data_IF_261033209803
#
_entry.id   IF_261033209803
#
_cell.length_a   1.000
_cell.length_b   1.000
_cell.length_c   1.000
_cell.angle_alpha   90.00
_cell.angle_beta   90.00
_cell.angle_gamma   90.00
#
_symmetry.space_group_name_H-M   'P 1'
#
loop_
_entity.id
_entity.type
_entity.pdbx_description
1 polymer ?
#
# COMPACT_ATOMS: atom_id res chain seq x y z
N UNK A 1 -0.04 9.73 79.52
CA UNK A 1 0.48 10.44 78.14
C UNK A 1 0.78 9.16 77.85
N UNK A 2 0.27 8.67 76.46
CA UNK A 2 0.42 7.52 75.95
C UNK A 2 1.58 7.93 74.92
N UNK A 3 2.57 7.48 74.08
CA UNK A 3 3.60 7.71 73.82
C UNK A 3 2.72 6.66 72.31
N UNK A 4 3.11 7.68 70.62
CA UNK A 4 2.21 7.17 69.49
C UNK A 4 3.98 6.02 68.98
N UNK A 5 2.66 4.91 68.65
CA UNK A 5 4.00 4.58 67.78
C UNK A 5 4.17 4.82 66.65
N UNK A 6 5.73 3.85 66.24
CA UNK A 6 6.08 4.60 64.89
C UNK A 6 5.80 4.13 63.89
N UNK A 7 5.20 4.51 62.77
CA UNK A 7 4.50 4.51 61.35
C UNK A 7 5.90 3.48 60.63
N UNK A 8 5.56 2.27 60.20
CA UNK A 8 6.07 1.72 59.64
C UNK A 8 5.78 2.11 58.06
N UNK A 9 7.31 2.95 57.61
CA UNK A 9 7.55 3.52 56.04
C UNK A 9 7.37 2.12 55.21
N UNK A 10 6.08 1.70 54.77
CA UNK A 10 6.34 0.95 53.57
C UNK A 10 7.54 0.92 52.40
N UNK A 11 8.82 0.09 52.33
CA UNK A 11 9.63 0.83 51.40
C UNK A 11 9.04 0.28 50.00
N UNK A 12 8.50 1.23 49.07
CA UNK A 12 8.61 1.04 48.07
C UNK A 12 9.77 -0.32 47.11
N UNK A 13 9.05 -1.49 46.77
CA UNK A 13 10.39 -2.06 46.10
C UNK A 13 10.89 -1.32 45.03
N UNK A 14 12.55 -1.08 45.14
CA UNK A 14 12.94 -0.52 43.58
C UNK A 14 13.17 -1.41 42.78
N UNK A 15 12.19 -1.16 41.84
CA UNK A 15 12.25 -2.12 40.62
C UNK A 15 13.64 -1.64 40.15
N UNK A 16 14.74 -3.11 39.91
CA UNK A 16 16.01 -3.01 39.75
C UNK A 16 16.08 -2.23 38.01
N UNK A 17 16.70 -0.93 38.05
CA UNK A 17 16.54 -0.41 36.90
C UNK A 17 16.98 -1.17 35.52
N UNK A 18 18.31 -2.10 36.45
CA UNK A 18 18.79 -2.44 35.04
C UNK A 18 17.84 -3.55 34.41
N UNK A 19 17.55 -4.87 35.42
CA UNK A 19 16.00 -5.61 35.69
C UNK A 19 15.17 -5.48 34.22
N UNK A 20 14.63 -4.16 34.37
CA UNK A 20 13.50 -3.82 33.55
C UNK A 20 14.08 -3.13 32.55
N UNK A 21 15.23 -2.75 32.14
CA UNK A 21 15.49 -2.30 31.14
C UNK A 21 15.94 -3.30 30.40
N UNK A 22 17.11 -4.64 31.01
CA UNK A 22 17.42 -5.73 30.19
C UNK A 22 16.18 -6.11 29.69
N UNK A 23 14.82 -6.98 30.06
CA UNK A 23 13.75 -7.29 30.23
C UNK A 23 13.07 -6.48 28.65
N UNK A 24 13.59 -5.28 28.76
CA UNK A 24 12.43 -4.60 27.57
C UNK A 24 13.69 -4.45 26.56
N UNK A 25 15.12 -4.46 26.18
CA UNK A 25 16.29 -4.51 25.43
C UNK A 25 16.30 -6.08 24.85
N UNK A 26 15.39 -7.30 25.58
CA UNK A 26 15.50 -8.80 25.03
C UNK A 26 14.20 -8.75 24.59
N UNK A 27 12.81 -7.84 25.03
CA UNK A 27 11.85 -8.08 24.72
C UNK A 27 11.93 -7.51 22.63
N UNK A 28 12.18 -5.92 23.39
CA UNK A 28 12.53 -5.79 21.77
C UNK A 28 13.27 -6.03 20.59
N UNK A 29 15.00 -7.05 21.46
CA UNK A 29 15.42 -7.97 20.35
C UNK A 29 14.65 -9.27 19.69
N UNK A 30 13.59 -9.50 20.40
CA UNK A 30 13.03 -10.42 20.02
C UNK A 30 11.97 -10.15 19.12
N UNK A 31 11.79 -8.92 19.25
CA UNK A 31 10.75 -8.85 18.30
C UNK A 31 10.59 -8.02 16.77
N UNK A 32 12.59 -7.52 17.20
CA UNK A 32 12.85 -7.32 15.70
C UNK A 32 13.61 -8.45 14.96
N UNK A 33 14.05 -9.61 15.73
CA UNK A 33 14.15 -10.80 15.09
C UNK A 33 12.91 -11.56 14.14
N UNK A 34 11.77 -11.60 15.23
CA UNK A 34 10.82 -12.37 14.31
C UNK A 34 10.28 -11.35 13.19
N UNK A 35 9.85 -9.74 13.49
CA UNK A 35 10.00 -9.32 12.25
C UNK A 35 10.74 -9.39 11.16
N UNK A 36 11.95 -9.29 11.69
CA UNK A 36 13.00 -10.15 10.51
C UNK A 36 12.58 -11.00 9.86
N UNK A 37 12.35 -12.58 10.86
CA UNK A 37 11.96 -13.92 10.23
C UNK A 37 10.39 -13.45 9.59
N UNK A 38 9.47 -12.71 9.71
CA UNK A 38 8.30 -12.24 8.58
C UNK A 38 8.56 -11.90 7.61
N UNK A 39 9.77 -10.76 7.42
CA UNK A 39 9.74 -10.76 6.23
C UNK A 39 10.67 -11.52 4.88
N UNK A 40 11.36 -12.19 5.40
CA UNK A 40 11.88 -13.62 4.84
C UNK A 40 10.42 -14.54 4.74
N UNK A 41 9.53 -14.67 5.41
CA UNK A 41 8.33 -15.43 4.30
C UNK A 41 7.35 -15.17 3.76
N UNK A 42 7.54 -13.78 3.41
CA UNK A 42 5.91 -12.50 3.18
C UNK A 42 5.76 -13.50 1.45
N UNK A 43 7.20 -13.68 0.38
CA UNK A 43 6.69 -13.65 -0.58
C UNK A 43 5.99 -15.24 -1.08
N UNK A 44 6.11 -16.08 0.06
CA UNK A 44 5.16 -17.22 0.09
C UNK A 44 3.63 -16.88 -0.04
N UNK A 45 3.21 -15.69 0.13
CA UNK A 45 1.98 -15.45 0.08
C UNK A 45 1.87 -14.21 -1.52
N UNK A 46 2.46 -14.38 -2.11
CA UNK A 46 2.08 -13.48 -3.39
C UNK A 46 1.52 -14.12 -4.18
N UNK A 47 0.12 -13.81 -4.82
CA UNK A 47 -0.30 -14.17 -6.06
C UNK A 47 0.15 -13.94 -6.70
N UNK A 48 0.03 -12.71 -7.31
CA UNK A 48 0.74 -11.27 -8.91
C UNK A 48 2.30 -11.82 -8.65
N UNK A 49 2.89 -11.47 -9.96
CA UNK A 49 4.28 -11.37 -10.51
C UNK A 49 4.20 -10.64 -11.37
N UNK A 50 4.98 -8.96 -11.09
CA UNK A 50 4.95 -8.09 -12.01
C UNK A 50 5.76 -8.64 -13.49
N UNK A 51 5.56 -9.66 -13.68
CA UNK A 51 5.44 -10.45 -15.28
C UNK A 51 4.67 -10.68 -15.64
N UNK A 52 3.81 -11.05 -15.15
CA UNK A 52 2.50 -11.17 -15.69
C UNK A 52 1.50 -9.79 -15.80
N UNK A 53 1.36 -9.22 -14.52
CA UNK A 53 0.91 -7.68 -14.44
C UNK A 53 1.32 -6.92 -15.94
N UNK A 54 2.63 -6.70 -15.82
CA UNK A 54 3.41 -6.21 -17.73
C UNK A 54 2.95 -7.01 -18.41
N UNK A 55 2.84 -8.25 -19.08
CA UNK A 55 2.28 -8.53 -19.81
C UNK A 55 0.60 -7.76 -19.92
N UNK A 56 0.02 -7.74 -18.86
CA UNK A 56 -1.26 -7.64 -19.14
C UNK A 56 -1.94 -6.09 -19.09
N UNK A 57 -1.34 -5.55 -18.34
CA UNK A 57 -0.76 -3.98 -18.72
C UNK A 57 -0.68 -4.17 -21.06
N UNK A 58 0.35 -4.08 -20.73
CA UNK A 58 0.15 -4.19 -22.39
C UNK A 58 -0.34 -5.03 -23.06
N UNK A 59 -1.44 -6.07 -23.15
CA UNK A 59 -2.59 -6.48 -23.89
C UNK A 59 -3.65 -5.26 -23.52
N UNK A 60 -3.79 -4.85 -21.80
CA UNK A 60 -5.02 -3.82 -21.96
C UNK A 60 -4.72 -2.66 -22.89
N UNK A 61 -3.54 -2.42 -23.32
CA UNK A 61 -3.37 -1.01 -24.12
C UNK A 61 -3.75 -1.28 -25.47
N UNK A 62 -3.42 -2.72 -25.78
CA UNK A 62 -3.26 -2.99 -27.41
C UNK A 62 -4.94 -3.79 -27.55
N UNK A 63 -5.68 -3.96 -26.42
CA UNK A 63 -6.92 -4.01 -26.50
C UNK A 63 -8.27 -2.65 -26.89
N UNK A 64 -7.75 -1.92 -25.87
CA UNK A 64 -7.83 -0.58 -25.72
C UNK A 64 -8.69 0.53 -26.87
N UNK A 65 -9.75 1.12 -27.70
CA UNK A 65 -9.53 2.10 -28.55
C UNK A 65 -8.39 3.13 -27.83
N UNK A 66 -7.95 3.83 -28.77
CA UNK A 66 -6.57 4.75 -28.25
C UNK A 66 -6.96 5.72 -27.33
N UNK A 67 -6.66 5.76 -26.20
CA UNK A 67 -6.69 6.72 -24.63
C UNK A 67 -8.02 6.23 -24.18
N UNK A 68 -8.40 5.46 -24.46
CA UNK A 68 -9.49 5.03 -23.58
C UNK A 68 -9.18 3.89 -22.43
N UNK A 69 -8.70 4.97 -21.35
CA UNK A 69 -8.94 4.16 -19.95
C UNK A 69 -9.44 3.54 -19.03
N UNK A 70 -10.98 3.59 -19.91
CA UNK A 70 -11.85 2.87 -19.15
C UNK A 70 -12.08 1.83 -19.87
N UNK A 71 -11.96 1.58 -20.79
CA UNK A 71 -12.18 -0.14 -21.88
C UNK A 71 -10.69 -0.89 -21.22
N UNK A 72 -9.42 0.25 -21.28
CA UNK A 72 -8.66 -0.80 -20.58
C UNK A 72 -8.70 -0.99 -18.69
N UNK A 73 -9.06 -0.29 -17.75
CA UNK A 73 -9.66 -0.83 -16.57
C UNK A 73 -10.46 -2.03 -16.59
N UNK A 74 -11.42 -1.63 -17.35
CA UNK A 74 -12.31 -2.90 -17.81
C UNK A 74 -12.21 -4.38 -18.03
N UNK A 75 -10.93 -4.16 -19.34
CA UNK A 75 -10.22 -5.31 -19.52
C UNK A 75 -9.22 -6.47 -18.58
N UNK A 76 -8.80 -5.33 -17.56
CA UNK A 76 -7.69 -5.56 -16.71
C UNK A 76 -8.56 -6.39 -15.52
N UNK A 77 -9.44 -5.81 -15.25
CA UNK A 77 -10.02 -6.47 -14.46
C UNK A 77 -11.03 -7.90 -14.68
N UNK A 78 -11.69 -8.13 -15.80
CA UNK A 78 -12.14 -9.53 -16.58
C UNK A 78 -11.13 -9.89 -16.64
N UNK A 79 -10.09 -9.85 -16.88
CA UNK A 79 -8.82 -11.04 -17.46
C UNK A 79 -8.55 -11.03 -15.81
N UNK A 80 -8.29 -10.59 -14.73
CA UNK A 80 -7.67 -10.92 -13.69
C UNK A 80 -8.78 -11.58 -13.19
N UNK A 81 -10.14 -11.31 -13.29
CA UNK A 81 -10.96 -11.71 -12.47
C UNK A 81 -11.66 -13.61 -13.18
N UNK A 82 -10.77 -13.65 -14.47
CA UNK A 82 -11.16 -14.91 -15.36
C UNK A 82 -9.77 -15.66 -14.88
N UNK A 83 -8.78 -15.27 -14.74
CA UNK A 83 -7.46 -16.36 -14.43
C UNK A 83 -7.27 -16.50 -12.52
N UNK A 84 -8.41 -15.88 -12.02
CA UNK A 84 -8.61 -16.33 -10.34
C UNK A 84 -10.10 -15.95 -10.22
N UNK A 85 -10.62 -16.80 -10.97
CA UNK A 85 -12.39 -17.32 -10.30
C UNK A 85 -12.63 -17.93 -9.03
N UNK A 86 -13.35 -16.42 -8.20
CA UNK A 86 -13.68 -16.88 -6.97
C UNK A 86 -13.91 -18.13 -6.71
N UNK A 87 -14.15 -19.42 -7.18
CA UNK A 87 -14.90 -21.09 -6.80
C UNK A 87 -13.32 -21.52 -6.54
N UNK A 88 -12.07 -20.76 -6.90
CA UNK A 88 -10.93 -21.70 -6.66
C UNK A 88 -10.23 -21.34 -5.51
N UNK A 89 -10.99 -20.07 -4.76
CA UNK A 89 -10.15 -19.64 -3.64
C UNK A 89 -8.86 -19.27 -3.25
N UNK A 90 -8.62 -18.79 -4.14
CA UNK A 90 -6.66 -18.46 -4.76
C UNK A 90 -6.69 -16.75 -3.45
N UNK A 91 -8.06 -16.02 -4.45
CA UNK A 91 -7.42 -14.58 -3.67
C UNK A 91 -8.91 -13.76 -4.52
N UNK A 92 -9.28 -13.21 -3.60
CA UNK A 92 -10.09 -12.03 -3.64
C UNK A 92 -9.96 -11.17 -4.03
N UNK A 93 -10.96 -10.60 -5.42
CA UNK A 93 -10.90 -9.87 -6.20
C UNK A 93 -12.11 -9.15 -6.23
N UNK A 94 -12.01 -7.50 -6.47
CA UNK A 94 -12.94 -6.71 -6.88
C UNK A 94 -13.16 -6.64 -8.03
N UNK A 95 -14.88 -7.43 -8.39
CA UNK A 95 -15.02 -7.01 -9.83
C UNK A 95 -16.11 -5.61 -10.15
N UNK A 96 -15.84 -4.94 -9.56
CA UNK A 96 -17.23 -3.61 -9.64
C UNK A 96 -15.96 -2.39 -9.59
N UNK A 97 -15.23 -2.23 -10.96
CA UNK A 97 -14.82 -1.27 -11.68
C UNK A 97 -15.85 0.13 -11.95
N UNK A 98 -16.90 0.54 -11.91
CA UNK A 98 -17.98 1.56 -12.19
C UNK A 98 -18.46 1.73 -10.89
N UNK A 99 -18.39 0.90 -9.41
CA UNK A 99 -18.64 1.81 -8.53
C UNK A 99 -18.09 2.46 -7.19
N UNK A 100 -16.58 1.55 -7.30
CA UNK A 100 -16.21 1.47 -6.01
C UNK A 100 -14.63 2.55 -6.44
N UNK A 101 -14.90 3.33 -6.69
CA UNK A 101 -13.84 4.51 -6.97
C UNK A 101 -13.72 5.40 -6.19
N UNK A 102 -12.81 5.90 -4.78
CA UNK A 102 -12.59 6.96 -4.37
C UNK A 102 -11.34 7.73 -4.93
N UNK A 103 -11.38 9.27 -3.87
CA UNK A 103 -9.80 9.86 -4.08
C UNK A 103 -9.18 8.87 -3.07
N UNK A 104 -7.58 9.64 -3.53
CA UNK A 104 -6.52 9.28 -3.06
C UNK A 104 -5.40 10.14 -2.53
N UNK A 105 -5.33 11.12 -1.26
CA UNK A 105 -4.32 11.77 -1.00
C UNK A 105 -4.08 11.36 -0.25
N UNK A 106 -2.27 11.36 -0.64
CA UNK A 106 -0.81 10.96 0.13
C UNK A 106 -0.07 11.64 -0.55
N UNK A 107 0.99 12.19 0.46
CA UNK A 107 2.32 12.65 0.45
C UNK A 107 2.62 14.09 -0.75
N UNK A 108 1.37 14.83 -0.44
CA UNK A 108 0.82 15.69 -0.94
C UNK A 108 -0.13 15.77 -2.74
N UNK A 109 0.71 14.63 -2.97
CA UNK A 109 -0.68 14.41 -4.54
C UNK A 109 -1.81 13.60 -4.04
N UNK A 110 -2.53 14.05 -5.48
CA UNK A 110 -4.15 13.69 -4.73
C UNK A 110 -4.23 12.69 -6.46
N UNK A 111 -5.18 11.65 -6.49
CA UNK A 111 -5.65 10.81 -7.22
C UNK A 111 -7.01 10.62 -7.32
N UNK A 112 -7.68 9.70 -8.11
CA UNK A 112 -8.80 8.29 -7.78
C UNK A 112 -7.81 7.14 -8.18
N UNK A 113 -8.43 6.51 -6.55
CA UNK A 113 -8.01 4.86 -7.15
C UNK A 113 -9.20 4.00 -6.89
N UNK A 114 -9.14 2.89 -7.51
CA UNK A 114 -9.81 1.73 -7.43
C UNK A 114 -8.96 0.47 -6.97
N UNK A 115 -9.64 -0.23 -6.05
CA UNK A 115 -9.16 -1.32 -5.44
C UNK A 115 -9.39 -2.65 -6.21
N UNK A 116 -8.50 -3.25 -6.80
CA UNK A 116 -8.92 -4.29 -7.36
C UNK A 116 -8.42 -5.49 -6.40
N UNK A 117 -7.60 -5.60 -5.85
CA UNK A 117 -6.78 -6.58 -4.56
C UNK A 117 -6.53 -6.06 -3.45
N UNK A 118 -6.23 -6.20 -2.59
CA UNK A 118 -5.68 -6.07 -1.20
C UNK A 118 -5.55 -7.43 -0.09
N UNK A 119 -4.20 -7.31 0.04
CA UNK A 119 -4.52 -8.21 1.25
C UNK A 119 -3.20 -7.85 1.99
N UNK A 120 -2.45 -8.59 3.29
CA UNK A 120 -1.56 -7.97 3.81
C UNK A 120 -0.43 -7.95 3.63
N UNK A 121 -0.35 -8.88 2.51
CA UNK A 121 1.41 -8.86 1.24
C UNK A 121 1.30 -8.10 0.21
N UNK A 122 0.05 -7.88 -0.13
CA UNK A 122 0.03 -7.25 -1.77
C UNK A 122 -1.39 -6.30 -1.67
N UNK A 123 -1.24 -5.32 -2.74
CA UNK A 123 -2.24 -4.68 -3.27
C UNK A 123 -2.42 -4.73 -4.40
N UNK A 124 -3.28 -4.77 -5.64
CA UNK A 124 -3.11 -3.99 -7.35
C UNK A 124 -4.62 -3.30 -7.33
N UNK A 125 -4.29 -2.08 -7.43
CA UNK A 125 -5.49 -1.09 -8.01
C UNK A 125 -4.74 -0.39 -9.00
N UNK A 126 -6.28 0.24 -9.77
CA UNK A 126 -5.59 1.76 -10.47
C UNK A 126 -5.52 2.82 -9.94
N UNK A 127 -4.78 3.42 -9.92
CA UNK A 127 -4.59 4.77 -9.80
C UNK A 127 -4.32 5.83 -10.48
N UNK A 128 -4.41 6.69 -10.56
CA UNK A 128 -4.25 8.09 -11.56
C UNK A 128 -5.30 9.11 -11.28
N UNK A 129 -5.08 10.48 -12.35
CA UNK A 129 -5.83 11.84 -12.55
C UNK A 129 -6.06 11.92 -13.79
N UNK A 130 -7.61 12.79 -14.22
CA UNK A 130 -7.13 13.47 -15.55
C UNK A 130 -6.65 14.48 -15.37
N UNK A 131 -6.23 15.30 -14.61
CA UNK A 131 -5.62 16.54 -14.59
C UNK A 131 -3.99 16.74 -14.45
N UNK A 132 -3.66 16.25 -13.55
CA UNK A 132 -2.35 15.92 -12.83
C UNK A 132 -2.31 15.87 -11.62
N UNK A 133 -0.62 15.42 -10.70
CA UNK A 133 -0.49 15.25 -9.68
C UNK A 133 0.86 15.33 -9.87
N UNK A 134 1.51 15.86 -8.25
CA UNK A 134 3.12 15.74 -8.11
C UNK A 134 3.17 15.14 -5.96
N UNK A 135 3.98 14.64 -5.71
CA UNK A 135 4.24 14.78 -4.52
C UNK A 135 5.43 13.55 -4.27
N UNK A 136 5.43 13.50 -2.77
CA UNK A 136 7.01 12.84 -2.30
C UNK A 136 6.04 10.95 -2.22
N UNK A 137 6.58 10.38 -2.56
CA UNK A 137 6.26 8.78 -2.93
C UNK A 137 6.27 8.15 -1.59
N UNK A 138 6.72 8.50 -0.57
CA UNK A 138 5.79 7.82 0.70
C UNK A 138 7.62 6.79 0.79
N UNK A 139 7.89 6.47 2.20
CA UNK A 139 9.03 5.62 2.54
C UNK A 139 8.24 4.18 2.85
N UNK A 140 8.38 3.55 1.77
CA UNK A 140 7.20 2.19 2.42
C UNK A 140 8.31 1.21 2.27
N UNK A 141 7.80 -0.18 3.31
CA UNK A 141 8.14 -1.56 3.25
C UNK A 141 7.49 -2.79 2.33
N UNK A 142 7.07 -1.66 1.24
CA UNK A 142 6.88 -2.52 -0.05
C UNK A 142 7.55 -2.43 -1.10
N UNK A 143 8.32 -3.10 -2.25
CA UNK A 143 7.78 -2.67 -3.32
C UNK A 143 6.85 -2.26 -4.18
N UNK A 144 7.17 -1.06 -4.75
CA UNK A 144 5.64 -1.04 -5.74
C UNK A 144 5.67 -0.65 -7.40
N UNK A 145 5.08 -1.23 -8.01
CA UNK A 145 4.59 -1.29 -9.50
C UNK A 145 4.54 -0.24 -10.20
N UNK A 146 4.29 0.76 -10.43
CA UNK A 146 3.56 1.43 -11.70
C UNK A 146 3.67 1.11 -13.16
N UNK A 147 2.73 0.18 -13.52
CA UNK A 147 2.25 0.01 -15.32
C UNK A 147 1.29 0.96 -15.50
N UNK A 148 2.17 1.89 -15.84
CA UNK A 148 1.53 3.09 -17.01
C UNK A 148 0.92 2.64 -18.18
N UNK A 149 -0.60 2.60 -18.10
CA UNK A 149 -1.65 2.71 -18.71
C UNK A 149 -1.71 4.08 -19.64
N UNK A 150 -1.84 4.65 -19.36
CA UNK A 150 -1.99 5.91 -20.27
C UNK A 150 -1.64 7.81 -19.62
N UNK A 151 -0.88 8.61 -20.40
CA UNK A 151 -0.38 9.69 -20.18
C UNK A 151 1.44 9.39 -19.35
N UNK A 152 1.80 10.32 -18.65
CA UNK A 152 3.37 10.40 -18.53
C UNK A 152 3.13 10.37 -16.61
N UNK A 153 4.33 9.24 -16.44
CA UNK A 153 4.65 9.47 -14.81
C UNK A 153 6.52 9.72 -14.91
N UNK A 154 6.81 10.77 -14.18
CA UNK A 154 7.81 11.45 -13.79
C UNK A 154 8.66 11.30 -12.68
N UNK A 155 9.39 10.75 -12.58
CA UNK A 155 10.45 10.71 -11.25
C UNK A 155 11.77 11.26 -11.14
N UNK A 156 12.40 11.57 -9.78
CA UNK A 156 13.95 11.49 -9.62
C UNK A 156 13.74 11.38 -8.02
N UNK A 157 15.17 11.16 -7.86
CA UNK A 157 15.62 10.93 -6.44
C UNK A 157 16.21 11.93 -6.25
N UNK A 158 16.58 12.81 -4.95
CA UNK A 158 17.30 13.87 -4.47
C UNK A 158 18.53 13.37 -5.27
N UNK A 159 19.31 14.84 -5.52
CA UNK A 159 20.60 14.43 -6.26
C UNK A 159 20.72 14.90 -7.75
N UNK A 160 19.51 13.71 -8.27
CA UNK A 160 19.32 13.59 -9.49
C UNK A 160 19.04 15.09 -10.36
N UNK A 161 19.82 15.26 -11.50
CA UNK A 161 19.65 16.30 -12.28
C UNK A 161 18.95 16.60 -13.47
N UNK A 162 18.45 15.24 -13.65
CA UNK A 162 17.54 14.76 -14.79
C UNK A 162 16.35 14.19 -14.27
N UNK A 163 15.05 14.15 -14.86
CA UNK A 163 13.83 13.14 -14.21
C UNK A 163 14.07 12.28 -15.27
N UNK A 164 13.41 10.68 -14.69
CA UNK A 164 13.31 9.72 -15.64
C UNK A 164 11.70 9.70 -15.56
N UNK A 165 11.65 9.72 -16.94
CA UNK A 165 9.77 9.62 -17.27
C UNK A 165 9.42 8.04 -17.88
N UNK A 166 8.66 8.08 -17.57
CA UNK A 166 7.71 6.69 -18.13
C UNK A 166 6.27 7.18 -18.92
N UNK A 167 6.14 6.30 -19.89
CA UNK A 167 5.22 6.28 -20.95
C UNK A 167 4.44 4.96 -20.81
N UNK A 168 2.75 5.23 -21.84
CA UNK A 168 2.75 4.23 -21.96
C UNK A 168 3.58 2.50 -22.15
N UNK A 169 3.10 1.52 -21.24
CA UNK A 169 3.68 0.00 -21.35
C UNK A 169 4.64 -0.08 -21.03
N UNK A 170 5.51 1.36 -20.01
CA UNK A 170 6.85 1.07 -19.08
C UNK A 170 6.13 0.57 -17.77
N UNK A 171 6.99 0.03 -16.99
CA UNK A 171 6.74 0.01 -15.29
C UNK A 171 7.67 0.73 -15.02
N UNK A 172 7.37 1.64 -14.05
CA UNK A 172 8.08 2.12 -13.08
C UNK A 172 8.04 1.51 -11.67
N UNK A 173 9.50 1.10 -11.17
CA UNK A 173 9.50 0.48 -10.05
C UNK A 173 9.97 1.04 -8.90
N UNK A 174 9.23 1.88 -7.71
CA UNK A 174 9.66 2.60 -6.56
C UNK A 174 9.94 1.18 -5.61
N UNK A 175 11.25 1.04 -5.17
CA UNK A 175 12.07 -0.05 -4.49
C UNK A 175 11.64 0.03 -3.12
N UNK A 176 11.49 -0.84 -2.12
CA UNK A 176 11.28 -0.95 -0.77
C UNK A 176 12.15 0.24 0.07
N UNK A 177 11.57 0.93 0.93
CA UNK A 177 12.45 1.90 1.63
C UNK A 177 13.58 3.30 0.92
N UNK A 178 12.95 3.05 -0.46
CA UNK A 178 13.50 4.23 -1.33
C UNK A 178 12.34 5.53 -1.46
N UNK A 179 12.74 6.56 -1.41
CA UNK A 179 11.87 7.79 -1.62
C UNK A 179 12.39 8.64 -2.70
N UNK A 180 11.42 9.25 -4.09
CA UNK A 180 11.44 9.56 -4.87
C UNK A 180 10.55 11.41 -4.38
N UNK A 181 10.38 11.84 -5.44
CA UNK A 181 9.47 12.94 -6.00
C UNK A 181 9.12 12.11 -7.00
N UNK A 182 7.59 11.77 -7.24
CA UNK A 182 6.87 11.31 -8.37
C UNK A 182 5.94 12.41 -9.06
N UNK A 183 5.45 12.48 -9.99
CA UNK A 183 4.90 13.20 -10.83
C UNK A 183 4.14 12.44 -11.62
N UNK A 184 2.58 12.19 -11.95
CA UNK A 184 1.40 11.93 -12.81
C UNK A 184 1.23 13.09 -13.27
N UNK A 185 1.66 13.25 -14.55
CA UNK A 185 1.85 14.42 -15.19
C UNK A 185 0.70 15.57 -15.84
N UNK A 186 0.05 14.60 -17.07
CA UNK A 186 -1.15 15.60 -17.35
C UNK A 186 -2.16 14.43 -18.05
N UNK A 187 -3.38 13.92 -17.39
CA UNK A 187 -4.12 12.50 -17.76
C UNK A 187 -3.41 11.32 -17.40
N UNK A 188 -2.70 11.46 -16.33
CA UNK A 188 -1.56 9.68 -16.02
C UNK A 188 -2.84 8.90 -15.40
N UNK A 189 -2.80 7.43 -15.53
CA UNK A 189 -3.11 6.40 -15.19
C UNK A 189 -1.77 5.01 -15.39
N UNK A 190 -1.83 4.46 -13.89
CA UNK A 190 -1.23 3.21 -13.98
C UNK A 190 -2.64 2.31 -13.04
N UNK A 191 -2.10 1.13 -13.53
CA UNK A 191 -2.28 0.10 -12.70
C UNK A 191 -1.41 -0.26 -11.44
N UNK A 192 -1.39 0.04 -10.65
CA UNK A 192 -0.33 -0.05 -9.35
C UNK A 192 -0.27 -1.60 -8.34
N UNK A 193 0.83 -1.99 -8.19
CA UNK A 193 0.89 -3.22 -8.04
C UNK A 193 2.02 -3.30 -6.59
N UNK A 194 1.56 -3.15 -5.46
CA UNK A 194 2.91 -3.02 -4.50
C UNK A 194 2.81 -4.89 -3.94
N UNK A 195 4.13 -5.18 -3.33
CA UNK A 195 4.25 -6.49 -2.99
C UNK A 195 5.56 -6.34 -1.60
N UNK A 196 4.69 -6.69 -0.34
CA UNK A 196 5.48 -6.27 0.65
C UNK A 196 4.38 -6.24 2.04
N UNK A 197 4.92 -5.58 2.69
CA UNK A 197 3.93 -5.15 4.54
C UNK A 197 2.82 -4.39 4.40
N UNK A 198 1.44 -4.48 3.44
CA UNK A 198 0.49 -3.68 3.20
C UNK A 198 0.25 -2.84 4.05
N UNK A 199 -0.01 -3.12 5.12
CA UNK A 199 -0.92 -1.99 6.39
C UNK A 199 0.24 -1.48 7.04
N UNK A 200 1.36 -1.43 7.01
CA UNK A 200 2.44 -0.15 7.33
C UNK A 200 2.28 0.38 6.37
N UNK A 201 2.00 0.64 5.17
CA UNK A 201 1.54 1.68 3.81
C UNK A 201 0.68 2.97 4.51
N UNK A 202 -0.34 1.87 4.84
CA UNK A 202 -1.73 3.05 5.44
C UNK A 202 -1.74 3.98 5.68
N UNK A 203 -0.52 3.99 7.08
CA UNK A 203 -0.35 5.42 7.49
C UNK A 203 -0.12 6.19 6.87
N UNK A 204 0.86 6.80 5.73
CA UNK A 204 0.86 7.38 4.57
C UNK A 204 0.09 7.80 4.36
N UNK A 205 -0.61 6.64 3.26
CA UNK A 205 -2.26 7.02 2.76
C UNK A 205 -3.09 7.66 3.13
N UNK A 206 -3.24 7.84 4.62
CA UNK A 206 -3.69 8.48 5.71
C UNK A 206 -3.73 9.41 5.92
N UNK A 207 -2.17 10.15 5.68
CA UNK A 207 -1.53 11.11 6.95
C UNK A 207 -2.46 12.36 6.15
N UNK A 208 -2.93 12.87 5.29
CA UNK A 208 -3.20 13.75 4.57
C UNK A 208 -4.80 13.76 4.20
N UNK A 209 -5.26 12.69 5.29
CA UNK A 209 -6.85 12.94 5.08
C UNK A 209 -6.71 13.82 6.61
N UNK A 210 -5.91 13.05 7.27
CA UNK A 210 -5.99 13.82 8.44
C UNK A 210 -5.46 15.13 8.94
N UNK A 211 -4.96 15.16 8.12
CA UNK A 211 -3.87 16.92 8.45
C UNK A 211 -4.16 17.36 7.44
N UNK A 212 -5.00 17.69 6.50
CA UNK A 212 -5.14 18.30 5.07
C UNK A 212 -6.41 18.28 4.80
N UNK A 213 -6.84 16.94 4.16
CA UNK A 213 -8.37 17.48 3.16
C UNK A 213 -9.57 16.92 4.26
N UNK A 214 -9.77 16.33 5.38
CA UNK A 214 -10.31 15.91 6.27
C UNK A 214 -11.71 15.22 5.26
N UNK A 215 -11.66 14.24 4.40
CA UNK A 215 -12.50 14.10 3.49
C UNK A 215 -13.14 12.56 4.37
N UNK A 216 -13.82 12.45 5.42
CA UNK A 216 -14.12 11.93 6.55
C UNK A 216 -15.11 10.49 5.22
N UNK A 217 -16.04 10.99 4.71
CA UNK A 217 -16.10 10.21 3.47
C UNK A 217 -15.73 9.36 2.57
N UNK A 218 -14.50 10.19 2.37
CA UNK A 218 -13.28 8.96 1.51
C UNK A 218 -12.74 8.05 2.40
N UNK A 219 -12.64 8.52 3.48
CA UNK A 219 -11.70 7.65 4.59
C UNK A 219 -12.31 6.39 4.87
N UNK A 220 -14.01 6.73 4.95
CA UNK A 220 -14.59 5.80 5.37
C UNK A 220 -14.70 4.60 4.41
N UNK A 221 -14.98 4.92 3.01
CA UNK A 221 -15.04 4.22 1.68
C UNK A 221 -14.11 3.47 1.53
N UNK A 222 -12.57 4.13 1.67
CA UNK A 222 -11.47 3.28 1.52
C UNK A 222 -11.15 2.37 2.57
N UNK A 223 -11.49 2.35 4.07
CA UNK A 223 -11.53 1.31 5.15
C UNK A 223 -12.36 0.47 5.03
N UNK A 224 -13.87 0.82 4.29
CA UNK A 224 -14.39 -0.40 4.35
C UNK A 224 -14.43 -0.96 2.73
N UNK A 225 -14.09 -0.43 1.71
CA UNK A 225 -13.15 -1.68 0.64
C UNK A 225 -11.82 -2.79 0.88
N UNK A 226 -10.91 -1.87 1.70
CA UNK A 226 -9.56 -1.97 1.60
C UNK A 226 -9.88 -3.12 2.87
N UNK A 227 -10.56 -2.60 4.28
CA UNK A 227 -10.90 -3.96 5.12
C UNK A 227 -11.87 -4.91 4.66
N UNK A 228 -12.54 -5.15 3.53
CA UNK A 228 -13.83 -6.22 2.95
C UNK A 228 -12.66 -7.10 2.01
N UNK A 229 -11.62 -6.12 1.75
CA UNK A 229 -10.81 -7.16 1.01
C UNK A 229 -9.75 -8.02 1.43
N UNK A 230 -9.17 -7.07 2.11
CA UNK A 230 -7.69 -8.02 3.08
C UNK A 230 -9.21 -9.19 4.10
N UNK A 231 -9.57 -8.80 4.88
CA UNK A 231 -10.55 -9.71 5.93
C UNK A 231 -10.40 -10.80 4.67
N UNK A 232 -11.57 -10.44 3.78
CA UNK A 232 -11.72 -11.75 3.04
C UNK A 232 -10.56 -12.75 1.78
N UNK A 233 -9.24 -12.48 1.74
CA UNK A 233 -8.30 -12.61 1.28
C UNK A 233 -7.84 -13.73 3.13
N UNK A 234 -8.04 -13.04 3.75
CA UNK A 234 -7.53 -13.43 5.19
C UNK A 234 -8.40 -14.72 5.25
N UNK A 235 -9.67 -14.49 5.27
CA UNK A 235 -10.49 -15.86 5.36
C UNK A 235 -10.07 -17.31 4.27
N UNK A 236 -9.51 -16.95 3.31
CA UNK A 236 -9.35 -17.78 2.32
C UNK A 236 -7.69 -18.59 2.80
N UNK A 237 -6.77 -18.03 3.58
CA UNK A 237 -5.70 -18.26 4.10
C UNK A 237 -4.51 -17.41 3.24
N UNK A 238 -4.84 -16.14 2.36
CA UNK A 238 -4.07 -15.44 1.93
C UNK A 238 -3.98 -14.07 2.94
N UNK A 239 -1.95 -14.48 2.93
CA UNK A 239 -2.27 -13.11 4.08
C UNK A 239 -1.53 -12.14 2.96
#
# INVERSE_FOLDING_TARGET
MAKPKPQQSASRPSSNFFVTWSRRVAFLSIFVVFCGWLDTIKDRFYVFTPEYLHELQLNAIAAAPPNDVRAMVDFIVANITQEYPAHKNQVMINAKPHEEWVFNNAGGAMGAMYIIHASITEYLIIFGTPLGTEGHTGLHTADDYFHILHGEQWAFQPGELEMQRYTPGMVHLMPRGVAKQYKMHEGCWAMEYARGWIPLMLPFGFADTFTSTLDVPTLYHTIRITGRQMLGNLLLGKI
#
